data_IF_789116562468
#
_entry.id   IF_789116562468
#
_cell.length_a   1.000
_cell.length_b   1.000
_cell.length_c   1.000
_cell.angle_alpha   90.00
_cell.angle_beta   90.00
_cell.angle_gamma   90.00
#
_symmetry.space_group_name_H-M   'P 1'
#
loop_
_entity.id
_entity.type
_entity.pdbx_description
1 polymer ?
#
# COMPACT_ATOMS: atom_id res chain seq x y z
N UNK A 1 14.45 33.27 9.59
CA UNK A 1 12.65 33.41 9.30
C UNK A 1 11.64 32.26 9.26
N UNK A 2 10.66 33.13 9.74
CA UNK A 2 9.67 32.09 10.43
C UNK A 2 9.03 30.68 8.99
N UNK A 3 8.94 31.13 7.93
CA UNK A 3 8.24 30.76 7.59
C UNK A 3 8.99 29.39 6.33
N UNK A 4 10.43 29.22 6.48
CA UNK A 4 11.22 28.14 6.17
C UNK A 4 11.11 27.21 7.05
N UNK A 5 11.23 27.41 8.92
CA UNK A 5 11.12 26.95 9.92
C UNK A 5 9.67 25.96 9.64
N UNK A 6 8.86 26.74 9.74
CA UNK A 6 7.09 26.18 9.83
C UNK A 6 7.71 24.98 8.63
N UNK A 7 7.75 25.43 7.30
CA UNK A 7 7.91 24.55 5.92
C UNK A 7 8.60 23.16 6.19
N UNK A 8 9.42 23.03 6.84
CA UNK A 8 10.26 22.20 7.38
C UNK A 8 10.07 21.20 8.51
N UNK A 9 8.94 21.96 9.28
CA UNK A 9 8.14 21.54 10.55
C UNK A 9 7.03 20.91 9.66
N UNK A 10 6.30 20.75 9.01
CA UNK A 10 4.85 20.58 8.21
C UNK A 10 5.40 18.75 7.46
N UNK A 11 6.91 19.06 6.57
CA UNK A 11 7.18 18.10 5.70
C UNK A 11 7.47 16.94 6.27
N UNK A 12 7.89 16.57 7.56
CA UNK A 12 7.77 15.08 8.14
C UNK A 12 7.25 15.08 9.42
N UNK A 13 5.65 15.58 9.23
CA UNK A 13 4.57 15.25 10.19
C UNK A 13 4.11 13.44 10.27
N UNK A 14 4.16 13.01 9.42
CA UNK A 14 3.23 11.28 9.35
C UNK A 14 4.28 10.31 9.00
N UNK A 15 3.95 9.63 9.08
CA UNK A 15 5.40 7.95 9.06
C UNK A 15 4.26 6.90 8.63
N UNK A 16 4.34 6.22 7.21
CA UNK A 16 3.60 4.96 6.57
C UNK A 16 4.35 3.86 7.18
N UNK A 17 3.30 3.24 7.04
CA UNK A 17 3.92 1.54 7.20
C UNK A 17 2.80 0.21 6.00
N UNK A 18 4.03 -0.52 5.66
CA UNK A 18 2.66 -1.62 4.39
C UNK A 18 3.30 -2.98 5.25
N UNK A 19 2.62 -3.30 5.70
CA UNK A 19 2.41 -4.72 6.57
C UNK A 19 1.57 -5.89 5.96
N UNK A 20 2.20 -6.71 5.86
CA UNK A 20 1.28 -7.85 4.83
C UNK A 20 1.17 -9.05 5.75
N UNK A 21 -0.02 -9.83 5.51
CA UNK A 21 -0.73 -10.63 6.43
C UNK A 21 -0.75 -12.06 5.51
N UNK A 22 0.19 -12.60 6.06
CA UNK A 22 0.82 -14.26 5.10
C UNK A 22 -0.18 -15.29 5.94
N UNK A 23 -0.42 -16.37 5.11
CA UNK A 23 -1.00 -17.14 5.88
C UNK A 23 0.18 -18.35 5.97
N UNK A 24 0.68 -18.52 7.18
CA UNK A 24 2.12 -19.55 7.24
C UNK A 24 1.21 -20.75 8.26
N UNK A 25 1.81 -21.98 8.22
CA UNK A 25 1.42 -22.72 8.42
C UNK A 25 1.64 -22.77 10.60
N UNK A 26 2.67 -22.45 10.59
CA UNK A 26 3.10 -21.65 11.89
C UNK A 26 2.52 -20.77 12.81
N UNK A 27 1.59 -19.77 12.05
CA UNK A 27 1.15 -18.86 12.27
C UNK A 27 -0.12 -18.48 12.18
N UNK A 28 -0.52 -18.79 13.02
CA UNK A 28 -2.25 -18.77 13.26
C UNK A 28 -2.93 -17.37 13.06
N UNK A 29 -1.69 -16.17 12.84
CA UNK A 29 -2.57 -14.92 13.14
C UNK A 29 -2.18 -14.32 11.54
N UNK A 30 -1.08 -15.49 10.62
CA UNK A 30 -0.93 -14.86 9.52
C UNK A 30 -0.29 -13.48 9.39
N UNK A 31 0.65 -13.15 10.43
CA UNK A 31 0.93 -11.73 10.27
C UNK A 31 2.12 -11.69 10.19
N UNK A 32 2.95 -10.89 9.12
CA UNK A 32 4.38 -11.05 8.69
C UNK A 32 5.07 -9.88 9.57
N UNK A 33 6.33 -10.65 10.27
CA UNK A 33 6.49 -9.44 11.33
C UNK A 33 7.57 -8.29 10.46
N UNK A 34 7.75 -8.28 8.96
CA UNK A 34 8.43 -7.23 8.34
C UNK A 34 7.12 -6.13 8.76
N UNK A 35 7.79 -5.08 8.45
CA UNK A 35 7.30 -3.76 8.18
C UNK A 35 8.13 -2.84 6.96
N UNK A 36 7.44 -2.77 6.02
CA UNK A 36 7.88 -1.48 5.01
C UNK A 36 7.48 -0.10 5.36
N UNK A 37 8.94 0.56 5.16
CA UNK A 37 8.40 2.35 5.45
C UNK A 37 7.69 2.36 3.85
N UNK A 38 6.52 3.11 3.74
CA UNK A 38 5.81 3.62 2.27
C UNK A 38 6.14 5.14 2.57
N UNK A 39 7.13 5.43 1.26
CA UNK A 39 7.38 6.93 0.90
C UNK A 39 5.87 7.76 0.31
N UNK A 40 5.73 7.24 -0.59
CA UNK A 40 3.98 7.69 -0.98
C UNK A 40 3.00 6.42 -1.56
N UNK A 41 1.84 6.91 -1.17
CA UNK A 41 0.74 5.85 -1.67
C UNK A 41 -0.38 6.44 -2.32
N UNK A 42 -0.73 6.05 -2.88
CA UNK A 42 -2.13 6.17 -3.88
C UNK A 42 -3.09 5.01 -4.29
N UNK A 43 -4.04 4.85 -3.89
CA UNK A 43 -5.17 4.22 -4.12
C UNK A 43 -6.50 4.53 -5.10
N UNK A 44 -6.37 3.78 -5.96
CA UNK A 44 -7.27 4.47 -7.29
C UNK A 44 -8.61 2.88 -6.94
N UNK A 45 -9.77 3.63 -7.08
CA UNK A 45 -11.21 2.90 -7.17
C UNK A 45 -12.06 3.45 -8.15
N UNK A 46 -12.66 2.69 -8.71
CA UNK A 46 -13.73 3.30 -10.04
C UNK A 46 -14.70 2.08 -10.24
N UNK A 47 -15.96 2.92 -10.17
CA UNK A 47 -17.27 2.10 -10.96
C UNK A 47 -18.05 2.45 -11.87
N UNK A 48 -18.36 1.17 -12.84
CA UNK A 48 -18.84 1.85 -14.09
C UNK A 48 -20.16 2.65 -13.88
N UNK A 49 -20.32 3.66 -14.30
CA UNK A 49 -21.42 4.85 -14.41
C UNK A 49 -22.90 4.35 -15.26
N UNK A 50 -23.89 4.07 -15.09
CA UNK A 50 -24.96 4.46 -16.29
C UNK A 50 -24.90 5.48 -17.32
N UNK A 51 -25.44 5.81 -18.19
CA UNK A 51 -26.30 7.01 -19.01
C UNK A 51 -26.38 8.23 -18.34
N UNK A 52 -27.21 8.06 -17.47
CA UNK A 52 -27.58 9.04 -16.65
C UNK A 52 -26.53 9.03 -15.32
N UNK A 53 -25.20 8.73 -15.66
CA UNK A 53 -24.18 9.21 -14.41
C UNK A 53 -24.60 8.68 -13.14
N UNK A 54 -25.33 8.01 -13.13
CA UNK A 54 -25.27 6.96 -11.59
C UNK A 54 -24.58 5.82 -11.66
N UNK A 55 -23.87 5.01 -10.40
CA UNK A 55 -23.19 4.28 -9.90
C UNK A 55 -23.70 2.80 -10.57
N UNK A 56 -22.99 2.23 -11.33
CA UNK A 56 -24.12 0.85 -11.10
C UNK A 56 -23.47 -0.11 -9.95
N UNK A 57 -23.82 -1.03 -9.83
CA UNK A 57 -23.74 -1.36 -7.93
C UNK A 57 -22.29 -2.08 -7.13
N UNK A 58 -21.55 -2.18 -8.50
CA UNK A 58 -20.07 -2.66 -8.35
C UNK A 58 -19.31 -2.04 -8.40
N UNK A 59 -17.98 -2.15 -7.58
CA UNK A 59 -16.98 -1.33 -7.98
C UNK A 59 -15.97 -2.14 -9.07
N UNK A 60 -15.34 -1.72 -9.94
CA UNK A 60 -14.56 -1.99 -10.81
C UNK A 60 -13.46 -2.44 -10.68
N UNK A 61 -12.20 -2.18 -10.22
CA UNK A 61 -11.09 -1.72 -10.03
C UNK A 61 -10.42 -1.80 -8.65
N UNK A 62 -9.37 -2.11 -8.61
CA UNK A 62 -8.77 -1.11 -7.10
C UNK A 62 -7.66 -1.26 -7.26
N UNK A 63 -6.90 -0.56 -7.48
CA UNK A 63 -5.39 -0.57 -7.64
C UNK A 63 -4.45 0.05 -6.59
N UNK A 64 -3.32 0.18 -6.08
CA UNK A 64 -2.62 0.79 -5.23
C UNK A 64 -1.22 0.61 -5.18
N UNK A 65 -0.79 2.15 -5.82
CA UNK A 65 0.47 2.41 -6.12
C UNK A 65 1.17 2.91 -4.70
N UNK A 66 2.07 1.99 -4.80
CA UNK A 66 3.29 2.54 -3.63
C UNK A 66 4.93 2.57 -3.39
N UNK A 67 5.10 3.35 -2.79
CA UNK A 67 6.83 3.52 -3.24
C UNK A 67 7.41 3.13 -1.92
N UNK A 68 8.09 2.71 -1.44
CA UNK A 68 8.94 1.96 -0.75
C UNK A 68 10.42 2.40 -0.66
N UNK A 69 10.93 2.68 0.73
CA UNK A 69 12.31 3.17 0.85
C UNK A 69 13.47 2.12 1.04
N UNK A 70 12.87 0.72 1.07
CA UNK A 70 13.64 -0.49 1.13
C UNK A 70 13.99 -0.84 -0.05
N UNK A 71 14.94 -1.26 0.22
CA UNK A 71 15.39 -3.07 -0.43
C UNK A 71 14.14 -3.94 -0.57
N UNK A 72 13.84 -4.93 -1.65
CA UNK A 72 12.73 -5.73 -1.73
C UNK A 72 13.46 -7.09 -0.75
N UNK A 73 13.02 -7.65 0.45
CA UNK A 73 13.78 -8.68 1.03
C UNK A 73 13.01 -9.72 -0.08
N UNK A 74 13.57 -11.50 0.38
CA UNK A 74 13.10 -12.58 -0.07
C UNK A 74 11.90 -12.77 -0.44
N UNK A 75 11.10 -12.52 0.95
CA UNK A 75 9.48 -12.30 1.10
C UNK A 75 8.64 -11.64 0.15
N UNK A 76 9.20 -10.58 -0.26
CA UNK A 76 8.18 -9.49 -0.52
C UNK A 76 8.60 -9.98 -2.17
N UNK A 77 10.25 -10.47 -2.93
CA UNK A 77 10.36 -10.92 -4.01
C UNK A 77 9.73 -12.19 -4.14
N UNK A 78 9.13 -12.64 -3.23
CA UNK A 78 9.11 -13.96 -3.56
C UNK A 78 7.12 -14.01 -4.13
N UNK A 79 6.46 -12.70 -3.35
CA UNK A 79 5.69 -12.75 -4.28
C UNK A 79 5.30 -11.91 -5.13
N UNK A 80 6.56 -10.83 -5.24
CA UNK A 80 6.50 -10.00 -6.79
C UNK A 80 6.14 -11.17 -7.77
N UNK A 81 6.65 -12.53 -8.19
CA UNK A 81 7.09 -12.82 -8.79
C UNK A 81 6.53 -14.41 -9.12
N UNK A 82 5.62 -14.34 -8.32
CA UNK A 82 4.74 -15.31 -8.22
C UNK A 82 3.20 -14.75 -8.47
N UNK A 83 2.66 -15.19 -9.72
CA UNK A 83 1.23 -14.51 -10.15
C UNK A 83 0.02 -15.27 -9.65
N UNK A 84 0.57 -16.36 -8.69
CA UNK A 84 -0.53 -17.37 -7.88
C UNK A 84 -0.84 -16.76 -6.48
N UNK A 85 0.31 -16.09 -6.20
CA UNK A 85 0.02 -15.05 -4.49
C UNK A 85 -0.86 -14.07 -4.93
N UNK A 86 -1.56 -14.38 -3.96
CA UNK A 86 -2.23 -13.40 -3.58
C UNK A 86 -2.24 -12.90 -1.81
N UNK A 87 -1.57 -11.48 -1.59
CA UNK A 87 -1.10 -11.75 0.10
C UNK A 87 -2.51 -10.78 0.76
N UNK A 88 -2.78 -10.21 1.73
CA UNK A 88 -3.23 -9.30 2.42
C UNK A 88 -2.84 -8.31 3.20
N UNK A 89 -2.93 -7.23 3.62
CA UNK A 89 -1.97 -6.77 4.19
C UNK A 89 -2.98 -5.27 4.76
N UNK A 90 -1.83 -4.53 5.18
CA UNK A 90 -2.14 -3.24 5.35
C UNK A 90 -1.63 -1.57 5.68
N UNK A 91 -2.27 -0.94 5.39
CA UNK A 91 -1.02 0.28 5.31
C UNK A 91 -1.68 1.52 6.29
N UNK A 92 -0.42 1.36 7.39
CA UNK A 92 -0.63 2.50 7.99
C UNK A 92 -0.34 3.93 8.29
N UNK A 93 -0.90 4.97 8.42
CA UNK A 93 -0.07 6.29 8.35
C UNK A 93 -0.32 6.43 10.22
N UNK A 94 1.12 7.19 10.37
CA UNK A 94 1.02 7.41 12.31
C UNK A 94 1.44 8.35 12.52
N UNK A 95 1.19 9.62 13.56
CA UNK A 95 2.12 10.81 13.60
C UNK A 95 2.90 10.91 14.39
N UNK A 96 4.00 11.78 14.39
CA UNK A 96 5.48 11.96 15.66
C UNK A 96 4.77 11.09 16.94
N UNK A 97 3.59 10.95 17.71
CA UNK A 97 3.29 10.46 19.14
C UNK A 97 2.75 9.06 18.75
N UNK A 98 2.88 8.15 17.43
CA UNK A 98 2.74 7.00 17.12
C UNK A 98 1.26 6.74 17.11
N UNK A 99 0.45 7.84 17.61
CA UNK A 99 -1.02 8.07 16.99
C UNK A 99 -1.57 7.45 15.50
N UNK A 100 -2.58 6.43 15.30
CA UNK A 100 -2.54 6.07 13.92
C UNK A 100 -3.67 6.80 13.41
N UNK A 101 -3.33 7.49 12.32
CA UNK A 101 -4.16 8.65 12.03
C UNK A 101 -4.85 7.80 10.38
N UNK A 102 -4.63 6.98 9.98
CA UNK A 102 -5.16 5.88 8.77
C UNK A 102 -4.86 5.29 9.20
N UNK A 103 -5.99 3.93 8.38
CA UNK A 103 -5.60 2.67 8.51
C UNK A 103 -6.30 1.91 7.01
N UNK A 104 -5.56 1.61 6.18
CA UNK A 104 -6.20 0.55 5.10
C UNK A 104 -5.73 -0.69 5.27
N UNK A 105 -7.13 -1.40 5.19
CA UNK A 105 -7.01 -3.33 4.81
C UNK A 105 -6.79 -3.17 3.35
N UNK A 106 -6.41 -4.02 2.93
CA UNK A 106 -6.28 -5.02 1.39
C UNK A 106 -6.15 -6.11 1.40
N UNK A 107 -7.18 -6.97 0.69
CA UNK A 107 -7.22 -8.26 0.97
C UNK A 107 -7.09 -8.39 -0.83
N UNK A 108 -6.45 -10.03 -0.99
CA UNK A 108 -6.65 -10.63 -2.21
C UNK A 108 -5.45 -10.04 -3.40
N UNK A 109 -4.32 -8.89 -2.84
CA UNK A 109 -3.44 -8.42 -3.65
C UNK A 109 -3.07 -9.23 -4.40
N UNK A 110 -2.36 -8.67 -5.82
CA UNK A 110 -1.44 -9.27 -6.30
C UNK A 110 -0.36 -8.17 -6.78
N UNK A 111 0.93 -8.25 -7.11
CA UNK A 111 1.48 -7.18 -7.46
C UNK A 111 1.48 -7.77 -9.24
N UNK A 112 1.16 -6.03 -9.88
CA UNK A 112 1.05 -6.33 -11.54
C UNK A 112 2.34 -5.34 -12.11
N UNK A 113 2.79 -4.64 -10.93
CA UNK A 113 3.90 -3.83 -11.47
C UNK A 113 4.97 -3.77 -10.75
N UNK A 114 6.39 -3.57 -10.70
CA UNK A 114 7.39 -3.67 -10.44
C UNK A 114 8.54 -2.63 -10.65
N UNK A 115 9.31 -1.98 -9.85
CA UNK A 115 10.08 -0.96 -10.10
C UNK A 115 11.19 -0.80 -9.14
N UNK A 116 12.31 -1.37 -9.35
CA UNK A 116 13.53 -1.17 -8.18
C UNK A 116 14.61 -0.05 -8.71
N UNK A 117 14.87 0.96 -8.39
CA UNK A 117 15.88 1.98 -8.68
C UNK A 117 16.59 2.36 -7.26
N UNK A 118 18.06 2.01 -7.48
CA UNK A 118 19.04 2.33 -6.88
C UNK A 118 20.07 2.76 -7.51
N UNK A 119 20.98 3.40 -6.35
CA UNK A 119 22.19 3.39 -7.47
C UNK A 119 23.85 2.88 -5.73
N UNK A 120 24.78 3.28 -6.56
CA UNK A 120 26.14 2.94 -5.55
C UNK A 120 26.40 4.29 -4.85
N UNK A 121 25.81 5.86 -5.64
CA UNK A 121 25.87 6.43 -5.02
C UNK A 121 25.64 6.48 -3.09
N UNK A 122 26.24 7.00 -2.33
CA UNK A 122 25.77 7.23 -0.77
C UNK A 122 24.31 8.41 -0.67
N UNK A 123 24.31 9.41 -1.63
CA UNK A 123 23.11 10.17 -1.81
C UNK A 123 22.00 9.53 -2.20
N UNK A 124 21.90 8.40 -2.99
CA UNK A 124 21.20 7.40 -3.40
C UNK A 124 20.18 7.16 -3.01
N UNK A 125 19.18 7.18 -2.87
CA UNK A 125 18.64 5.85 -1.91
C UNK A 125 17.34 5.12 -2.64
N UNK A 126 17.26 4.12 -2.20
CA UNK A 126 16.73 2.94 -3.00
C UNK A 126 15.20 3.18 -3.23
N UNK A 127 14.58 3.17 -3.94
CA UNK A 127 12.78 2.59 -4.28
C UNK A 127 12.76 2.02 -4.83
N UNK A 128 11.50 1.09 -3.88
CA UNK A 128 10.65 0.09 -4.84
C UNK A 128 9.11 0.87 -4.74
N UNK A 129 9.24 0.86 -6.09
CA UNK A 129 7.33 0.97 -6.82
C UNK A 129 6.41 -0.37 -7.24
N UNK A 130 5.55 -0.13 -6.62
CA UNK A 130 4.83 -1.79 -6.98
C UNK A 130 3.63 -0.96 -7.20
N UNK A 131 2.82 -1.89 -7.71
CA UNK A 131 1.13 -1.35 -8.56
C UNK A 131 0.54 -2.73 -8.05
N UNK A 132 -0.26 -2.81 -7.07
CA UNK A 132 -1.09 -3.63 -6.29
C UNK A 132 -2.90 -3.64 -7.00
N UNK A 133 -3.05 -4.93 -7.69
CA UNK A 133 -4.59 -4.88 -8.12
C UNK A 133 -4.94 -5.68 -6.84
N UNK A 134 -6.05 -5.29 -6.38
CA UNK A 134 -6.61 -5.63 -4.81
C UNK A 134 -7.89 -5.60 -5.16
N UNK A 135 -8.77 -7.06 -4.55
CA UNK A 135 -9.88 -7.51 -4.58
C UNK A 135 -10.88 -6.70 -3.67
N UNK A 136 -10.07 -6.29 -2.46
CA UNK A 136 -10.94 -5.66 -1.62
C UNK A 136 -10.50 -4.24 -0.95
N UNK A 137 -10.51 -3.47 -0.46
CA UNK A 137 -10.28 -2.52 -0.03
C UNK A 137 -10.83 -2.26 1.51
N UNK A 138 -10.67 -2.24 2.81
CA UNK A 138 -11.33 -1.32 3.99
C UNK A 138 -10.46 -0.53 4.52
N UNK A 139 -11.25 0.71 4.00
CA UNK A 139 -10.66 2.12 4.89
C UNK A 139 -11.73 2.58 5.80
N UNK A 140 -11.03 2.57 6.72
CA UNK A 140 -11.96 2.64 8.19
C UNK A 140 -13.15 2.10 8.30
N UNK A 141 -14.39 2.55 8.41
CA UNK A 141 -15.75 1.76 8.52
C UNK A 141 -16.23 1.27 7.12
N UNK A 142 -15.22 1.56 5.84
CA UNK A 142 -15.81 1.97 4.64
C UNK A 142 -15.47 0.58 3.95
N UNK A 143 -16.01 -0.27 3.56
CA UNK A 143 -15.90 -1.28 2.42
C UNK A 143 -15.53 -1.66 1.17
N UNK A 144 -14.72 -1.46 0.08
CA UNK A 144 -15.31 -1.39 -1.17
C UNK A 144 -14.36 -2.56 -1.72
N UNK A 145 -15.01 -3.39 -2.50
CA UNK A 145 -14.85 -4.90 -2.90
C UNK A 145 -15.15 -4.50 -4.64
N UNK A 146 -14.21 -5.34 -5.00
CA UNK A 146 -13.94 -5.14 -6.80
C UNK A 146 -14.70 -6.68 -7.36
N UNK A 147 -15.98 -6.70 -7.11
CA UNK A 147 -16.67 -7.95 -7.68
C UNK A 147 -17.32 -7.72 -9.38
N UNK A 148 -16.28 -6.68 -9.53
CA UNK A 148 -16.73 -6.54 -11.20
C UNK A 148 -15.92 -7.24 -12.12
N UNK A 149 -15.03 -8.85 -11.52
CA UNK A 149 -14.54 -9.90 -12.59
C UNK A 149 -15.33 -10.72 -12.72
#
# INVERSE_FOLDING_TARGET
MPRIIIKAFYMVKYKSYLKFRIPKKDNVMGLSLKRYHVLSCKYDLWQETTKAGEPKSKVKGGTIELTLSDLPNDELMAWIFDHAKFYNGEITIIDYDGETLNQIYFEEARCVNFDLHYGLDTQFKPETRLILNVQRIIAGNVNFENTGL
#
